data_IF_080061999574
#
_entry.id   IF_080061999574
#
_cell.length_a   1.000
_cell.length_b   1.000
_cell.length_c   1.000
_cell.angle_alpha   90.00
_cell.angle_beta   90.00
_cell.angle_gamma   90.00
#
_symmetry.space_group_name_H-M   'P 1'
#
loop_
_entity.id
_entity.type
_entity.pdbx_description
1 polymer ?
#
# COMPACT_ATOMS: atom_id res chain seq x y z
N UNK A 1 13.18 9.15 8.71
CA UNK A 1 13.06 7.90 7.65
C UNK A 1 12.44 9.04 6.74
N UNK A 2 12.70 9.27 5.60
CA UNK A 2 11.99 9.72 4.21
C UNK A 2 11.45 8.73 3.42
N UNK A 3 10.30 8.77 3.30
CA UNK A 3 8.77 7.99 2.94
C UNK A 3 8.33 8.96 1.58
N UNK A 4 8.53 9.74 1.37
CA UNK A 4 7.90 10.38 0.40
C UNK A 4 7.75 9.27 -1.23
N UNK A 5 9.14 8.76 -0.93
CA UNK A 5 8.90 7.64 -2.62
C UNK A 5 8.08 6.54 -2.48
N UNK A 6 7.20 6.32 -1.49
CA UNK A 6 6.45 5.03 -1.20
C UNK A 6 4.66 6.16 -1.93
N UNK A 7 4.36 7.63 -1.69
CA UNK A 7 3.38 8.01 -1.79
C UNK A 7 3.01 9.22 -2.64
N UNK A 8 4.49 9.97 -2.71
CA UNK A 8 4.24 11.12 -3.81
C UNK A 8 3.89 11.22 -5.74
N UNK A 9 3.92 9.85 -5.83
CA UNK A 9 3.51 9.53 -7.33
C UNK A 9 1.96 9.06 -7.36
N UNK A 10 0.55 8.72 -6.15
CA UNK A 10 -0.44 7.83 -5.79
C UNK A 10 -1.31 9.34 -6.36
N UNK A 11 -2.27 9.20 -6.51
CA UNK A 11 -3.58 9.71 -6.49
C UNK A 11 -3.89 9.63 -5.09
N UNK A 12 -4.66 10.20 -4.91
CA UNK A 12 -5.45 10.60 -3.48
C UNK A 12 -6.49 9.40 -2.79
N UNK A 13 -6.95 8.46 -3.95
CA UNK A 13 -7.64 7.09 -3.89
C UNK A 13 -6.38 6.05 -2.96
N UNK A 14 -5.70 6.42 -4.26
CA UNK A 14 -4.55 5.54 -3.91
C UNK A 14 -3.69 5.78 -2.85
N UNK A 15 -3.32 6.60 -2.44
CA UNK A 15 -2.45 7.37 -1.14
C UNK A 15 -3.52 6.99 -0.09
N UNK A 16 -4.71 7.06 -0.09
CA UNK A 16 -5.58 6.53 1.30
C UNK A 16 -5.62 5.01 1.26
N UNK A 17 -5.91 4.33 0.16
CA UNK A 17 -5.70 2.88 0.28
C UNK A 17 -3.95 2.63 0.81
N UNK A 18 -3.09 2.99 0.34
CA UNK A 18 -1.87 2.90 0.92
C UNK A 18 -1.29 2.94 2.21
N UNK A 19 -2.07 4.34 2.73
CA UNK A 19 -1.87 4.90 4.26
C UNK A 19 -2.67 4.19 5.48
N UNK A 20 -4.03 2.91 4.83
CA UNK A 20 -5.01 3.27 5.32
C UNK A 20 -4.69 2.28 7.08
N UNK A 21 -5.46 2.64 8.24
CA UNK A 21 -5.14 1.94 9.05
C UNK A 21 -4.85 0.33 9.30
N UNK A 22 -4.06 -0.10 10.06
CA UNK A 22 -4.42 -1.76 10.24
C UNK A 22 -5.62 -2.65 10.67
N UNK A 23 -5.96 -3.27 9.38
CA UNK A 23 -7.01 -4.01 9.51
C UNK A 23 -7.61 -4.51 8.08
N UNK A 24 -8.71 -5.23 8.14
CA UNK A 24 -9.26 -5.64 6.79
C UNK A 24 -9.87 -4.70 5.60
N UNK A 25 -9.36 -4.28 5.09
CA UNK A 25 -9.45 -3.30 3.60
C UNK A 25 -9.85 -4.09 2.49
N UNK A 26 -10.93 -3.25 1.78
CA UNK A 26 -11.45 -3.54 0.80
C UNK A 26 -11.04 -2.25 -0.47
N UNK A 27 -10.31 -3.05 -1.64
CA UNK A 27 -9.68 -1.83 -2.71
C UNK A 27 -10.46 -2.69 -4.15
N UNK A 28 -11.12 -1.71 -4.46
CA UNK A 28 -12.23 -2.26 -5.74
C UNK A 28 -12.01 -1.25 -6.72
N UNK A 29 -11.33 -1.42 -8.11
CA UNK A 29 -11.08 -0.35 -8.76
C UNK A 29 -11.23 -1.12 -10.47
N UNK A 30 -11.80 -0.52 -11.34
CA UNK A 30 -11.94 -1.26 -12.42
C UNK A 30 -10.44 -1.16 -13.24
N UNK A 31 -10.08 -2.03 -14.50
CA UNK A 31 -8.70 -2.17 -14.78
C UNK A 31 -8.24 -0.77 -15.28
N UNK A 32 -6.87 -1.16 -15.57
CA UNK A 32 -5.73 0.04 -15.47
C UNK A 32 -5.87 1.00 -14.37
N UNK A 33 -6.27 0.56 -13.16
CA UNK A 33 -6.33 1.51 -12.53
C UNK A 33 -4.98 1.49 -11.07
N UNK A 34 -4.24 1.33 -11.50
CA UNK A 34 -2.77 0.49 -10.68
C UNK A 34 -3.47 -0.02 -9.16
N UNK A 35 -4.03 -1.21 -9.58
CA UNK A 35 -4.18 -1.90 -8.34
C UNK A 35 -3.14 -2.46 -7.78
N UNK A 36 -2.15 -2.90 -8.43
CA UNK A 36 -0.73 -3.79 -7.80
C UNK A 36 -0.06 -2.69 -8.02
N UNK A 37 0.16 -1.36 -8.29
CA UNK A 37 0.48 -0.38 -7.54
C UNK A 37 0.46 -0.39 -6.30
N UNK A 38 -1.20 -0.12 -6.18
CA UNK A 38 -1.54 0.11 -4.73
C UNK A 38 -0.79 -1.32 -3.65
N UNK A 39 -1.02 -2.35 -4.44
CA UNK A 39 -0.84 -3.64 -3.30
C UNK A 39 0.90 -2.86 -2.77
N UNK A 40 1.58 -3.05 -3.64
CA UNK A 40 2.92 -3.02 -3.97
C UNK A 40 3.75 -1.45 -2.68
N UNK A 41 3.05 -0.43 -2.99
CA UNK A 41 2.77 0.29 -2.60
C UNK A 41 2.73 0.37 -0.55
N UNK A 42 1.16 -0.23 -0.96
CA UNK A 42 1.10 -1.12 0.50
C UNK A 42 1.97 -1.90 1.62
N UNK A 43 2.80 -2.46 0.79
CA UNK A 43 3.68 -3.63 1.47
C UNK A 43 5.21 -2.78 2.04
N UNK A 44 5.40 -2.18 0.66
CA UNK A 44 6.28 -0.86 1.48
C UNK A 44 5.95 -0.06 2.99
N UNK A 45 4.56 0.50 2.65
CA UNK A 45 3.98 1.26 3.64
C UNK A 45 4.52 0.28 5.51
N UNK A 46 3.48 -1.17 5.32
CA UNK A 46 3.36 -2.16 6.14
C UNK A 46 4.76 -1.63 6.88
N UNK A 47 5.90 -1.72 6.05
CA UNK A 47 7.28 -2.32 6.52
C UNK A 47 7.92 -1.29 6.87
N UNK A 48 8.03 0.10 6.14
CA UNK A 48 8.60 1.57 6.70
C UNK A 48 7.97 2.31 7.27
N UNK A 49 6.56 2.01 7.39
CA UNK A 49 6.03 2.77 8.44
C UNK A 49 5.39 2.35 9.43
N UNK A 50 4.45 1.18 9.65
CA UNK A 50 3.70 0.33 10.02
C UNK A 50 4.94 -0.46 11.16
N UNK A 51 5.97 -0.49 10.76
CA UNK A 51 7.21 -1.43 11.31
C UNK A 51 7.15 -3.01 11.35
N UNK A 52 6.46 -3.06 10.27
CA UNK A 52 6.08 -4.48 10.14
C UNK A 52 7.17 -5.74 9.80
N UNK A 53 7.38 -6.70 10.12
CA UNK A 53 8.64 -7.58 9.97
C UNK A 53 8.09 -8.14 8.24
N UNK A 54 8.72 -7.92 7.57
CA UNK A 54 8.60 -8.56 5.46
C UNK A 54 8.38 -9.99 5.93
N UNK A 55 8.81 -10.55 6.88
CA UNK A 55 8.28 -12.18 7.21
C UNK A 55 6.66 -12.72 7.46
N UNK A 56 6.40 -11.42 8.21
CA UNK A 56 5.25 -11.28 8.59
C UNK A 56 3.81 -10.81 7.34
N UNK A 57 4.13 -10.30 6.49
CA UNK A 57 3.71 -10.83 4.99
C UNK A 57 3.42 -11.60 3.80
N UNK A 58 2.36 -11.58 3.79
CA UNK A 58 1.68 -12.46 2.63
C UNK A 58 1.13 -11.82 1.28
N UNK A 59 1.78 -11.67 0.10
CA UNK A 59 0.99 -11.72 -0.80
C UNK A 59 1.29 -12.44 -1.57
N UNK A 60 -0.31 -13.10 -2.41
CA UNK A 60 -1.11 -14.30 -2.75
C UNK A 60 -1.70 -13.32 -4.42
N UNK A 61 -1.33 -14.21 -5.41
CA UNK A 61 -2.45 -13.34 -6.73
C UNK A 61 -2.95 -14.85 -7.37
#
# INVERSE_FOLDING_TARGET
MDVSHIIDELNEAQRAAVTAPLGSALVLAGAGSGKTRVLVHRIAWLIQVEGLSPWGILAVT
#
